data_IF_911342977016
#
_entry.id   IF_911342977016
#
_cell.length_a   1.000
_cell.length_b   1.000
_cell.length_c   1.000
_cell.angle_alpha   90.00
_cell.angle_beta   90.00
_cell.angle_gamma   90.00
#
_symmetry.space_group_name_H-M   'P 1'
#
loop_
_entity.id
_entity.type
_entity.pdbx_description
1 polymer ?
#
# COMPACT_ATOMS: atom_id res chain seq x y z
N UNK A 1 1.20 -22.05 -6.29
CA UNK A 1 1.08 -20.46 -6.64
C UNK A 1 0.15 -19.81 -5.03
N UNK A 2 -0.69 -20.29 -5.36
CA UNK A 2 -1.80 -19.44 -4.34
C UNK A 2 -1.34 -19.08 -2.59
N UNK A 3 -0.99 -20.18 -2.40
CA UNK A 3 -0.39 -20.25 -0.69
C UNK A 3 0.98 -19.58 -0.87
N UNK A 4 1.58 -19.03 -1.39
CA UNK A 4 3.33 -18.12 -1.61
C UNK A 4 2.52 -16.75 -1.72
N UNK A 5 1.88 -16.89 -2.92
CA UNK A 5 0.83 -15.06 -2.90
C UNK A 5 0.58 -14.52 -1.84
N UNK A 6 -0.37 -15.65 -1.23
CA UNK A 6 -1.57 -15.67 0.10
C UNK A 6 -0.23 -14.84 1.26
N UNK A 7 0.63 -15.89 1.37
CA UNK A 7 1.44 -15.22 2.59
C UNK A 7 2.61 -14.48 2.42
N UNK A 8 3.48 -13.80 1.47
CA UNK A 8 4.07 -13.02 1.01
C UNK A 8 3.30 -11.75 0.95
N UNK A 9 2.19 -11.61 0.51
CA UNK A 9 0.97 -10.47 -0.05
C UNK A 9 0.60 -10.45 0.88
N UNK A 10 0.51 -10.95 1.84
CA UNK A 10 -0.42 -10.54 3.27
C UNK A 10 0.64 -9.70 3.63
N UNK A 11 2.05 -10.23 4.17
CA UNK A 11 3.48 -9.71 4.77
C UNK A 11 3.76 -8.52 4.48
N UNK A 12 3.85 -8.65 3.01
CA UNK A 12 4.27 -7.14 2.46
C UNK A 12 3.26 -6.16 2.59
N UNK A 13 1.67 -6.48 2.90
CA UNK A 13 0.84 -5.60 2.61
C UNK A 13 0.86 -5.22 4.53
N UNK A 14 1.40 -5.55 5.05
CA UNK A 14 1.75 -5.75 7.14
C UNK A 14 3.01 -4.53 6.43
N UNK A 15 4.29 -4.99 6.03
CA UNK A 15 5.49 -3.92 6.12
C UNK A 15 4.79 -2.60 4.96
N UNK A 16 4.00 -2.23 4.15
CA UNK A 16 3.91 -1.54 3.60
C UNK A 16 2.77 -0.17 4.21
N UNK A 17 1.87 -0.84 4.92
CA UNK A 17 0.54 -0.31 5.27
C UNK A 17 1.20 0.43 6.86
N UNK A 18 2.51 -0.14 7.65
CA UNK A 18 3.53 0.10 8.75
C UNK A 18 4.16 1.48 7.76
N UNK A 19 4.86 1.42 7.22
CA UNK A 19 5.20 2.40 5.99
C UNK A 19 4.89 3.73 6.03
N UNK A 20 3.80 3.00 5.03
CA UNK A 20 2.43 4.49 4.91
C UNK A 20 2.46 5.44 6.25
N UNK A 21 1.88 4.37 7.13
CA UNK A 21 1.43 5.22 8.24
C UNK A 21 2.44 5.91 8.87
N UNK A 22 3.35 5.15 8.75
CA UNK A 22 5.11 6.24 9.24
C UNK A 22 5.04 7.48 8.58
N UNK A 23 4.79 7.42 7.10
CA UNK A 23 4.51 8.43 6.14
C UNK A 23 4.12 9.63 6.62
N UNK A 24 2.40 9.40 7.14
CA UNK A 24 1.79 10.03 7.31
C UNK A 24 1.86 10.52 8.93
N UNK A 25 2.54 9.81 9.82
CA UNK A 25 2.56 10.34 11.09
C UNK A 25 1.71 9.88 11.71
N UNK A 26 1.14 8.67 11.62
CA UNK A 26 0.09 7.68 12.70
C UNK A 26 0.35 7.46 13.88
N UNK A 27 -0.59 8.10 14.64
CA UNK A 27 -0.41 7.81 16.14
C UNK A 27 -0.20 6.27 16.70
N UNK A 28 1.25 5.77 17.08
CA UNK A 28 1.54 4.81 17.67
C UNK A 28 1.31 4.51 18.80
N UNK A 29 0.12 5.04 19.73
CA UNK A 29 -0.62 4.84 20.42
C UNK A 29 -1.53 3.90 19.85
N UNK A 30 -2.20 3.62 18.85
CA UNK A 30 -2.92 3.18 18.61
C UNK A 30 -2.66 1.17 18.46
N UNK A 31 -3.36 1.05 18.91
CA UNK A 31 -3.30 -1.20 19.08
C UNK A 31 -3.16 -1.46 17.64
N UNK A 32 -3.55 -0.91 16.58
CA UNK A 32 -3.52 -1.76 15.37
C UNK A 32 -1.86 -0.92 14.66
N UNK A 33 -1.95 0.22 14.57
CA UNK A 33 -0.31 0.52 14.67
C UNK A 33 0.59 -0.28 15.46
N UNK A 34 0.51 -0.70 16.57
CA UNK A 34 1.26 -1.66 17.35
C UNK A 34 1.43 -2.68 16.92
N UNK A 35 -0.12 -3.33 16.30
CA UNK A 35 0.21 -4.83 16.07
C UNK A 35 0.61 -4.81 14.68
N UNK A 36 0.98 -4.05 13.85
CA UNK A 36 1.43 -3.53 12.26
C UNK A 36 2.84 -3.94 13.00
N UNK A 37 3.25 -2.97 13.64
CA UNK A 37 4.89 -3.06 14.24
C UNK A 37 5.35 -3.99 14.98
N UNK A 38 4.55 -4.60 15.52
CA UNK A 38 4.81 -5.71 16.00
C UNK A 38 5.48 -6.92 14.99
N UNK A 39 4.49 -7.39 14.16
CA UNK A 39 4.58 -8.41 13.41
C UNK A 39 5.79 -7.78 12.25
N UNK A 40 6.15 -6.61 11.93
CA UNK A 40 7.11 -6.52 10.91
C UNK A 40 8.22 -5.98 11.03
N UNK A 41 8.41 -5.41 12.72
CA UNK A 41 9.80 -5.44 12.98
C UNK A 41 11.22 -6.58 13.43
N UNK A 42 10.67 -7.86 13.54
CA UNK A 42 11.49 -8.82 13.96
C UNK A 42 12.62 -8.84 12.59
N UNK A 43 12.31 -9.13 11.17
CA UNK A 43 13.19 -8.75 10.19
C UNK A 43 13.58 -7.21 9.99
N UNK A 44 12.91 -6.07 10.19
CA UNK A 44 13.56 -4.83 10.08
C UNK A 44 14.60 -4.77 11.49
N UNK A 45 14.76 -5.03 12.10
CA UNK A 45 15.88 -4.38 13.09
C UNK A 45 17.10 -5.44 12.53
N UNK A 46 17.55 -6.27 12.47
CA UNK A 46 18.46 -6.62 11.67
C UNK A 46 18.81 -5.92 10.50
N UNK A 47 18.01 -5.57 9.41
CA UNK A 47 17.85 -5.03 8.13
C UNK A 47 18.60 -3.35 8.63
N UNK A 48 17.59 -2.45 9.96
CA UNK A 48 18.25 -1.10 9.98
C UNK A 48 19.50 -1.24 10.34
N UNK A 49 20.33 -2.45 10.62
CA UNK A 49 22.08 -2.53 10.87
C UNK A 49 22.70 -1.93 9.44
N UNK A 50 22.42 -2.12 8.64
CA UNK A 50 22.39 -2.46 7.42
C UNK A 50 22.15 -0.88 6.64
N UNK A 51 20.75 -0.59 6.82
CA UNK A 51 20.13 0.70 6.37
C UNK A 51 19.65 1.82 6.79
N UNK A 52 20.76 2.83 6.79
CA UNK A 52 20.31 3.48 8.19
C UNK A 52 18.96 4.24 7.40
N UNK A 53 17.95 5.28 8.33
CA UNK A 53 16.89 5.67 8.13
C UNK A 53 17.33 7.09 8.16
N UNK A 54 16.41 7.84 6.68
CA UNK A 54 16.18 8.93 6.36
C UNK A 54 15.44 9.46 6.81
N UNK A 55 15.70 11.02 6.96
CA UNK A 55 14.92 12.06 7.50
C UNK A 55 13.38 11.58 8.19
N UNK A 56 13.52 11.22 9.17
CA UNK A 56 12.39 10.09 10.15
C UNK A 56 11.65 9.36 8.97
N UNK A 57 12.06 9.02 8.04
CA UNK A 57 11.66 7.31 7.01
C UNK A 57 12.36 6.38 7.17
N UNK A 58 11.49 5.29 7.64
CA UNK A 58 12.00 3.71 7.87
C UNK A 58 12.43 3.29 6.17
N UNK A 59 13.68 3.69 5.73
CA UNK A 59 14.01 2.72 4.49
C UNK A 59 14.26 1.77 4.30
N UNK A 60 14.81 0.93 5.92
CA UNK A 60 14.74 -0.71 5.80
C UNK A 60 13.07 -1.31 5.18
N UNK A 61 11.52 -0.48 5.75
CA UNK A 61 10.53 -0.78 5.76
C UNK A 61 10.48 -0.68 3.71
N UNK A 62 11.27 0.06 3.18
CA UNK A 62 11.25 -0.32 1.54
C UNK A 62 11.78 -1.34 1.12
N UNK A 63 13.11 -1.22 1.79
CA UNK A 63 14.01 -2.13 1.04
C UNK A 63 13.53 -3.87 1.37
N UNK A 64 12.86 -3.67 3.04
CA UNK A 64 12.52 -5.13 3.19
C UNK A 64 11.23 -5.33 2.17
N UNK A 65 10.42 -4.73 2.46
CA UNK A 65 8.83 -4.71 0.93
C UNK A 65 9.60 -4.93 -0.43
N UNK A 66 10.46 -4.68 -0.89
CA UNK A 66 11.19 -4.85 -2.26
C UNK A 66 11.89 -6.47 -2.05
N UNK A 67 12.44 -6.94 -0.92
CA UNK A 67 13.08 -7.97 -0.99
C UNK A 67 12.14 -9.28 -1.13
N UNK A 68 11.29 -8.70 -0.08
CA UNK A 68 9.94 -9.73 -0.04
C UNK A 68 9.25 -9.65 -1.06
N UNK A 69 8.81 -9.14 -2.11
CA UNK A 69 8.47 -8.87 -3.62
C UNK A 69 9.14 -9.74 -4.92
N UNK A 70 10.65 -8.86 -4.90
CA UNK A 70 11.46 -9.81 -5.41
C UNK A 70 11.50 -11.40 -5.14
N UNK A 71 11.16 -11.82 -4.10
CA UNK A 71 11.61 -13.61 -3.48
C UNK A 71 9.90 -13.93 -3.77
N UNK A 72 9.17 -12.99 -4.14
CA UNK A 72 7.84 -13.70 -3.77
C UNK A 72 7.81 -13.98 -5.73
N UNK A 73 8.23 -13.06 -6.43
CA UNK A 73 8.36 -12.99 -8.08
C UNK A 73 8.85 -13.90 -8.99
N UNK A 74 10.36 -14.23 -7.80
CA UNK A 74 11.46 -15.47 -8.16
C UNK A 74 10.92 -16.67 -8.29
N UNK A 75 9.96 -16.85 -6.68
CA UNK A 75 9.64 -17.96 -6.63
C UNK A 75 8.11 -18.64 -7.21
N UNK A 76 7.50 -17.66 -7.95
CA UNK A 76 5.82 -18.15 -8.57
C UNK A 76 6.81 -18.23 -10.27
N UNK A 77 7.68 -17.14 -10.51
CA UNK A 77 8.08 -17.50 -12.07
C UNK A 77 8.89 -18.41 -12.33
N UNK A 78 9.75 -19.23 -10.74
CA UNK A 78 10.16 -20.90 -10.89
C UNK A 78 9.08 -21.56 -10.96
N UNK A 79 8.34 -21.67 -10.60
CA UNK A 79 7.28 -22.49 -10.42
C UNK A 79 6.15 -22.37 -12.10
N UNK A 80 5.85 -21.36 -13.12
CA UNK A 80 5.77 -21.52 -13.93
C UNK A 80 6.65 -22.02 -15.12
N UNK A 81 8.08 -22.17 -15.17
CA UNK A 81 9.48 -22.22 -15.81
C UNK A 81 9.31 -21.11 -16.80
N UNK A 82 9.08 -20.16 -16.40
CA UNK A 82 9.02 -18.84 -16.53
C UNK A 82 10.51 -18.26 -16.35
N UNK A 83 11.37 -18.00 -17.50
CA UNK A 83 12.79 -17.45 -17.20
C UNK A 83 12.69 -15.50 -17.34
N UNK A 84 12.25 -14.99 -16.82
CA UNK A 84 12.30 -13.60 -16.50
C UNK A 84 13.95 -12.91 -16.16
N UNK A 85 14.18 -12.04 -17.33
CA UNK A 85 15.54 -11.71 -17.37
C UNK A 85 15.63 -10.94 -15.92
N UNK A 86 16.80 -10.76 -15.80
CA UNK A 86 17.10 -9.48 -14.21
C UNK A 86 15.95 -8.84 -13.98
N UNK A 87 16.39 -7.92 -15.33
CA UNK A 87 15.45 -6.55 -15.40
C UNK A 87 13.95 -6.79 -15.60
N UNK A 88 13.59 -7.80 -15.98
CA UNK A 88 11.85 -8.22 -15.91
C UNK A 88 11.25 -8.40 -14.67
N UNK A 89 12.60 -9.33 -13.87
CA UNK A 89 12.05 -9.56 -12.47
C UNK A 89 11.77 -8.13 -11.28
N UNK A 90 13.14 -7.27 -11.77
CA UNK A 90 12.68 -6.02 -11.37
C UNK A 90 12.02 -5.38 -11.43
N UNK A 91 11.73 -4.84 -12.93
CA UNK A 91 10.41 -4.17 -13.39
C UNK A 91 9.14 -4.58 -12.77
N UNK A 92 8.47 -5.87 -12.56
CA UNK A 92 7.46 -6.70 -12.34
C UNK A 92 7.65 -6.49 -10.86
N UNK A 93 8.90 -6.57 -9.83
CA UNK A 93 8.80 -6.13 -8.57
C UNK A 93 8.33 -5.30 -8.25
N UNK A 94 8.87 -3.64 -8.77
CA UNK A 94 8.68 -2.64 -8.79
C UNK A 94 7.30 -2.21 -8.74
N UNK A 95 6.36 -2.79 -9.92
CA UNK A 95 5.19 -2.68 -10.50
C UNK A 95 3.93 -3.02 -9.51
N UNK A 96 4.37 -4.38 -8.84
CA UNK A 96 3.56 -4.90 -7.96
C UNK A 96 3.52 -4.24 -6.79
N UNK A 97 4.54 -3.80 -5.98
CA UNK A 97 4.14 -2.72 -5.51
C UNK A 97 4.09 -1.65 -5.67
N UNK A 98 4.04 -0.93 -6.30
CA UNK A 98 3.31 0.41 -6.86
C UNK A 98 1.56 -0.09 -7.00
N UNK A 99 1.41 -1.12 -7.95
CA UNK A 99 -0.18 -1.65 -7.81
C UNK A 99 -0.51 -2.32 -6.11
N UNK A 100 0.11 -2.30 -5.34
CA UNK A 100 -0.02 -2.76 -3.59
C UNK A 100 -0.41 -1.69 -3.53
N UNK A 101 0.38 -0.24 -3.49
CA UNK A 101 0.73 0.78 -2.99
C UNK A 101 -1.15 1.76 -3.17
N UNK A 102 -1.35 1.52 -4.59
CA UNK A 102 -2.51 1.83 -5.18
C UNK A 102 -4.13 1.30 -4.43
N UNK A 103 -3.13 -0.12 -4.72
CA UNK A 103 -5.30 -0.87 -3.77
C UNK A 103 -5.15 -0.66 -2.29
N UNK A 104 -3.97 -0.28 -1.67
CA UNK A 104 -3.72 0.06 -0.15
C UNK A 104 -5.07 1.58 -0.06
N UNK A 105 -4.57 2.61 -0.94
CA UNK A 105 -5.12 3.86 -0.83
C UNK A 105 -6.67 3.62 -1.72
N UNK A 106 -6.86 2.80 -2.26
CA UNK A 106 -8.03 2.76 -3.01
C UNK A 106 -9.26 1.76 -2.39
N UNK A 107 -8.57 1.02 -1.86
CA UNK A 107 -9.60 -0.09 -0.42
C UNK A 107 -10.13 1.05 0.75
N UNK A 108 -8.84 2.04 1.17
CA UNK A 108 -8.80 2.68 2.25
C UNK A 108 -9.66 4.22 2.00
N UNK A 109 -9.98 4.43 1.07
CA UNK A 109 -10.94 5.59 0.75
C UNK A 109 -12.08 4.72 0.64
N UNK A 110 -12.28 3.97 -0.01
CA UNK A 110 -13.37 3.43 -0.57
C UNK A 110 -14.21 3.10 1.00
N UNK A 111 -13.20 2.14 2.25
CA UNK A 111 -13.85 1.99 3.30
C UNK A 111 -14.02 3.06 4.10
N UNK A 112 -13.26 4.41 3.90
CA UNK A 112 -13.03 5.51 4.60
C UNK A 112 -14.64 6.06 4.18
N UNK A 113 -15.28 6.15 2.70
CA UNK A 113 -16.54 6.89 2.07
C UNK A 113 -17.63 5.90 2.70
N UNK A 114 -17.53 4.49 3.02
CA UNK A 114 -18.57 3.80 3.63
C UNK A 114 -18.45 3.98 5.12
N UNK A 115 -17.58 4.29 5.67
CA UNK A 115 -17.33 4.61 7.42
C UNK A 115 -17.94 6.42 7.39
N UNK A 116 -18.22 7.01 5.70
CA UNK A 116 -18.68 8.21 6.71
C UNK A 116 -20.27 8.61 6.60
N UNK A 117 -20.73 7.46 5.60
CA UNK A 117 -22.39 7.36 5.70
C UNK A 117 -23.24 6.69 6.66
N UNK A 118 -22.54 5.80 7.16
CA UNK A 118 -23.09 4.91 8.25
C UNK A 118 -22.72 5.72 9.60
N UNK A 119 -21.68 6.49 9.70
CA UNK A 119 -21.30 7.16 10.95
C UNK A 119 -20.71 6.80 12.29
N UNK A 120 -19.88 5.78 12.33
CA UNK A 120 -19.12 5.28 13.24
C UNK A 120 -18.44 6.01 14.42
N UNK A 121 -18.84 5.50 15.47
CA UNK A 121 -18.14 6.05 16.70
C UNK A 121 -16.49 6.80 16.34
N UNK A 122 -16.23 8.05 16.31
CA UNK A 122 -15.11 8.71 16.22
C UNK A 122 -14.12 8.69 16.63
N UNK A 123 -14.45 7.97 17.72
CA UNK A 123 -13.15 7.17 18.93
C UNK A 123 -12.83 5.68 18.45
N UNK A 124 -13.59 4.82 17.43
CA UNK A 124 -12.70 4.09 16.95
C UNK A 124 -11.23 3.71 16.61
N UNK A 125 -10.68 2.68 16.92
CA UNK A 125 -9.16 3.34 16.68
C UNK A 125 -9.07 2.45 15.04
N UNK A 126 -9.53 2.03 14.60
CA UNK A 126 -9.53 1.56 13.00
C UNK A 126 -10.34 2.63 11.90
N UNK A 127 -11.50 3.58 12.58
CA UNK A 127 -11.63 4.84 11.93
C UNK A 127 -10.28 5.84 12.08
N UNK A 128 -9.97 6.45 12.86
CA UNK A 128 -8.64 7.30 13.65
C UNK A 128 -7.62 6.78 12.63
N UNK A 129 -7.31 5.61 12.76
CA UNK A 129 -6.24 5.05 11.47
C UNK A 129 -6.43 5.42 9.59
N UNK A 130 -7.36 4.52 9.54
CA UNK A 130 -8.14 5.28 8.57
C UNK A 130 -8.16 6.58 7.52
N UNK A 131 -8.88 7.56 8.70
CA UNK A 131 -8.25 8.66 8.02
C UNK A 131 -7.38 9.30 7.94
N UNK A 132 -6.13 8.72 9.16
CA UNK A 132 -4.86 9.61 8.86
C UNK A 132 -3.95 8.76 7.64
N UNK A 133 -4.46 7.52 7.06
CA UNK A 133 -3.79 7.07 6.23
C UNK A 133 -4.74 7.77 5.08
N UNK A 134 -5.35 7.89 4.87
CA UNK A 134 -6.06 8.48 3.29
C UNK A 134 -6.35 10.01 3.19
N UNK A 135 -6.04 10.61 4.63
CA UNK A 135 -5.65 12.49 4.22
C UNK A 135 -5.29 12.60 3.51
N UNK A 136 -4.03 12.36 2.67
CA UNK A 136 -3.11 12.95 2.01
C UNK A 136 -3.81 13.26 0.36
N UNK A 137 -4.75 12.38 0.43
CA UNK A 137 -5.01 12.26 -0.44
C UNK A 137 -6.55 12.76 -0.79
N UNK A 138 -7.78 12.60 0.62
CA UNK A 138 -8.96 12.79 0.13
C UNK A 138 -8.75 15.04 1.12
N UNK A 139 -6.99 14.95 1.46
CA UNK A 139 -7.75 16.69 1.65
C UNK A 139 -7.48 17.61 0.43
N UNK A 140 -6.73 17.05 -1.07
CA UNK A 140 -6.30 17.54 -1.71
C UNK A 140 -7.63 17.56 -2.94
N UNK A 141 -8.19 16.68 -2.54
CA UNK A 141 -9.61 16.40 -3.18
C UNK A 141 -11.06 17.14 -2.68
N UNK A 142 -10.86 17.44 -1.48
CA UNK A 142 -12.00 18.42 -0.69
C UNK A 142 -11.98 19.53 -1.15
N UNK A 143 -10.66 20.42 -1.34
CA UNK A 143 -10.27 21.77 -1.92
C UNK A 143 -10.76 21.48 -3.38
N UNK A 144 -10.79 20.91 -4.26
CA UNK A 144 -11.13 20.68 -5.23
C UNK A 144 -12.83 20.37 -5.53
N UNK A 145 -13.34 19.31 -4.97
CA UNK A 145 -14.78 19.43 -5.06
C UNK A 145 -15.24 19.33 -3.28
N UNK A 146 -15.66 20.61 -2.98
CA UNK A 146 -16.20 20.88 -1.94
C UNK A 146 -17.15 19.52 -1.48
N UNK A 147 -17.83 19.38 -0.22
CA UNK A 147 -18.78 18.67 0.06
C UNK A 147 -20.65 19.76 -0.55
N UNK A 148 -20.83 18.69 -1.07
CA UNK A 148 -22.77 19.29 -1.41
C UNK A 148 -23.77 18.75 -0.75
N UNK A 149 -24.73 19.64 0.13
CA UNK A 149 -25.28 19.12 0.59
C UNK A 149 -25.15 18.36 1.85
N UNK A 150 -23.92 19.07 2.47
CA UNK A 150 -23.50 17.43 3.21
C UNK A 150 -22.84 16.30 3.02
N UNK A 151 -22.77 15.81 1.95
CA UNK A 151 -22.17 14.86 1.32
C UNK A 151 -20.84 15.15 1.17
N UNK A 152 -20.10 14.24 1.73
CA UNK A 152 -18.19 14.13 1.00
C UNK A 152 -18.27 13.56 -0.21
N UNK A 153 -18.24 13.97 -1.36
CA UNK A 153 -18.01 13.87 -2.99
C UNK A 153 -16.44 13.36 -2.90
N UNK A 154 -15.43 14.17 -2.45
CA UNK A 154 -14.51 13.87 -2.49
C UNK A 154 -13.66 12.34 -2.54
N UNK A 155 -13.97 11.37 -1.95
CA UNK A 155 -13.80 10.14 -2.23
C UNK A 155 -14.03 9.38 -3.70
N UNK A 156 -15.20 9.86 -4.04
CA UNK A 156 -15.37 9.39 -5.19
C UNK A 156 -14.54 9.87 -6.46
N UNK A 157 -14.02 11.22 -6.15
CA UNK A 157 -12.94 11.76 -7.40
C UNK A 157 -11.37 11.28 -6.99
N UNK A 158 -11.33 10.50 -5.61
CA UNK A 158 -10.19 10.09 -5.28
C UNK A 158 -9.94 8.67 -5.81
N UNK A 159 -11.02 7.63 -5.80
CA UNK A 159 -11.05 6.67 -6.08
C UNK A 159 -11.44 6.48 -8.37
N UNK A 160 -11.83 7.41 -8.54
CA UNK A 160 -11.74 7.55 -10.59
C UNK A 160 -9.85 7.98 -10.37
N UNK A 161 -9.23 8.62 -9.74
CA UNK A 161 -8.43 9.01 -10.14
C UNK A 161 -7.33 7.66 -9.68
N UNK A 162 -7.51 6.57 -8.61
CA UNK A 162 -6.48 5.95 -8.58
C UNK A 162 -7.10 4.72 -9.21
N UNK A 163 -8.10 4.30 -9.91
CA UNK A 163 -8.44 3.48 -10.80
C UNK A 163 -7.91 3.95 -12.10
N UNK A 164 -8.13 5.38 -12.86
CA UNK A 164 -7.47 5.79 -13.86
C UNK A 164 -5.78 5.46 -14.01
N UNK A 165 -5.13 5.78 -13.01
CA UNK A 165 -3.53 5.41 -12.33
C UNK A 165 -3.33 3.92 -12.61
N UNK A 166 -4.33 3.43 -12.33
CA UNK A 166 -4.00 2.23 -11.82
C UNK A 166 -4.04 1.57 -13.30
N UNK A 167 -4.77 1.76 -14.13
CA UNK A 167 -5.03 1.19 -15.64
C UNK A 167 -3.69 1.59 -16.34
N UNK A 168 -3.50 2.63 -16.13
CA UNK A 168 -2.13 3.19 -17.59
C UNK A 168 -1.11 2.43 -16.61
N UNK A 169 -0.97 2.01 -15.34
CA UNK A 169 0.18 0.81 -14.47
C UNK A 169 0.12 -0.03 -15.27
N UNK A 170 -1.26 -0.43 -15.15
CA UNK A 170 -1.48 -1.93 -15.93
C UNK A 170 -0.76 -1.96 -17.64
N UNK A 171 -1.56 -1.19 -18.42
CA UNK A 171 -1.49 -1.42 -19.81
C UNK A 171 -0.15 -0.71 -20.60
N UNK A 172 1.05 0.52 -19.33
CA UNK A 172 2.69 -0.03 -19.47
C UNK A 172 3.01 -1.56 -19.16
N UNK A 173 2.60 -2.29 -18.16
CA UNK A 173 3.17 -3.47 -17.67
C UNK A 173 3.23 -4.09 -18.74
N UNK A 174 1.97 -4.22 -19.14
CA UNK A 174 1.56 -5.25 -20.58
C UNK A 174 2.29 -5.02 -21.71
N UNK A 175 2.25 -3.55 -22.21
CA UNK A 175 3.21 -3.56 -22.97
C UNK A 175 4.45 -3.54 -23.28
N UNK A 176 5.18 -3.61 -22.17
CA UNK A 176 6.54 -4.44 -21.73
C UNK A 176 7.43 -5.69 -21.71
N UNK A 177 5.69 -6.63 -21.16
CA UNK A 177 5.50 -8.19 -21.00
C UNK A 177 5.09 -8.70 -22.38
N UNK A 178 4.62 -8.06 -23.19
CA UNK A 178 4.37 -8.71 -24.46
C UNK A 178 3.24 -9.29 -25.06
N UNK A 179 2.53 -9.74 -23.61
CA UNK A 179 1.08 -10.47 -23.51
C UNK A 179 -0.22 -9.55 -23.57
N UNK A 180 -0.42 -9.84 -24.48
CA UNK A 180 -2.01 -9.34 -24.97
C UNK A 180 -2.88 -10.64 -25.09
#
# INVERSE_FOLDING_TARGET
MFLIQTVFGFYILAVMLRFLLQCVRADFYNPLVQFLVRITNPPLLPLRRFVPGYRGLDLASVVLAFALQLVEVVLVSALFGQSLGIGGVLLVTAMELLKLLINIYLWGVIIQAVLSWVNPDPHHPAARVLAQLTAPLLRPARRLLPPVSGVDLSPVLVVVALIFVSLLLQDFLGMWSGLR
#
